data_IF_326112779630
#
_entry.id   IF_326112779630
#
_cell.length_a   1.000
_cell.length_b   1.000
_cell.length_c   1.000
_cell.angle_alpha   90.00
_cell.angle_beta   90.00
_cell.angle_gamma   90.00
#
_symmetry.space_group_name_H-M   'P 1'
#
loop_
_entity.id
_entity.type
_entity.pdbx_description
1 polymer ?
#
# COMPACT_ATOMS: atom_id res chain seq x y z
N UNK A 1 -19.80 -25.09 17.35
CA UNK A 1 -19.19 -24.01 18.29
C UNK A 1 -17.43 -24.02 16.96
N UNK A 2 -17.71 -22.47 16.95
CA UNK A 2 -16.34 -22.47 16.06
C UNK A 2 -14.95 -22.36 17.18
N UNK A 3 -14.06 -22.54 17.04
CA UNK A 3 -12.62 -22.31 17.81
C UNK A 3 -11.50 -21.17 17.55
N UNK A 4 -11.83 -20.58 18.17
CA UNK A 4 -11.45 -18.88 17.46
C UNK A 4 -9.99 -19.08 17.32
N UNK A 5 -9.35 -20.05 18.37
CA UNK A 5 -7.72 -20.49 18.27
C UNK A 5 -7.28 -19.45 19.27
N UNK A 6 -8.18 -18.45 20.10
CA UNK A 6 -7.81 -18.03 21.47
C UNK A 6 -7.86 -18.72 22.46
N UNK A 7 -7.13 -18.96 23.49
CA UNK A 7 -7.49 -20.19 24.50
C UNK A 7 -6.80 -19.49 25.91
N UNK A 8 -7.34 -19.62 27.01
CA UNK A 8 -6.84 -19.30 28.32
C UNK A 8 -7.45 -20.53 29.08
N UNK A 9 -5.96 -20.71 30.08
CA UNK A 9 -5.86 -22.32 31.11
C UNK A 9 -5.49 -22.20 32.29
N UNK A 10 -6.94 -21.66 32.94
CA UNK A 10 -6.41 -21.59 34.44
C UNK A 10 -5.13 -22.92 35.25
N UNK A 11 -5.51 -24.35 34.62
CA UNK A 11 -4.45 -25.41 34.86
C UNK A 11 -3.93 -25.88 34.23
N UNK A 12 -2.62 -25.30 33.52
CA UNK A 12 -2.04 -25.69 31.66
C UNK A 12 -1.42 -27.04 32.24
N UNK A 13 -0.64 -27.42 33.21
CA UNK A 13 -0.38 -28.37 33.41
C UNK A 13 -1.20 -29.66 33.11
N UNK A 14 -2.72 -29.86 34.16
CA UNK A 14 -3.92 -30.63 33.78
C UNK A 14 -4.34 -30.55 32.03
N UNK A 15 -4.20 -29.68 31.48
CA UNK A 15 -4.24 -29.99 30.47
C UNK A 15 -3.29 -30.74 29.44
N UNK A 16 -1.74 -30.34 29.86
CA UNK A 16 -0.69 -30.96 28.87
C UNK A 16 -0.78 -32.48 29.41
N UNK A 17 -1.32 -32.65 30.80
CA UNK A 17 -1.49 -34.02 30.07
C UNK A 17 -2.57 -34.79 29.92
N UNK A 18 -3.92 -34.23 29.87
CA UNK A 18 -5.51 -34.51 28.84
C UNK A 18 -4.20 -34.44 27.38
N UNK A 19 -3.59 -33.84 26.98
CA UNK A 19 -3.41 -34.11 25.44
C UNK A 19 -2.26 -35.06 25.62
N UNK A 20 -1.60 -35.55 26.02
CA UNK A 20 -0.61 -36.40 26.04
C UNK A 20 -1.64 -38.03 26.36
N UNK A 21 -2.48 -37.83 26.83
CA UNK A 21 -3.20 -38.99 27.02
C UNK A 21 -4.33 -39.23 25.79
N UNK A 22 -4.55 -38.22 25.14
CA UNK A 22 -5.34 -37.72 23.92
C UNK A 22 -4.02 -38.17 22.69
N UNK A 23 -3.37 -38.85 22.92
CA UNK A 23 -2.56 -39.13 21.68
C UNK A 23 -2.07 -37.89 21.03
N UNK A 24 -1.61 -37.09 21.98
CA UNK A 24 -1.68 -35.51 21.29
C UNK A 24 -2.68 -34.87 20.27
N UNK A 25 -3.59 -35.72 20.91
CA UNK A 25 -4.60 -34.62 19.94
C UNK A 25 -5.56 -33.18 20.89
N UNK A 26 -4.85 -31.89 20.80
CA UNK A 26 -5.62 -31.08 21.44
C UNK A 26 -6.85 -30.75 21.45
N UNK A 27 -7.84 -31.39 20.76
CA UNK A 27 -9.14 -31.02 20.70
C UNK A 27 -9.52 -32.40 21.68
N UNK A 28 -9.08 -33.35 21.58
CA UNK A 28 -9.65 -34.25 22.68
C UNK A 28 -8.90 -34.38 23.84
N UNK A 29 -7.74 -34.05 24.12
CA UNK A 29 -7.18 -33.26 25.40
C UNK A 29 -8.17 -31.90 25.85
N UNK A 30 -8.55 -31.27 25.35
CA UNK A 30 -9.49 -30.15 25.47
C UNK A 30 -10.78 -30.70 26.01
N UNK A 31 -11.63 -31.64 25.24
CA UNK A 31 -12.78 -32.58 25.81
C UNK A 31 -12.51 -32.84 27.20
N UNK A 32 -11.25 -33.63 27.40
CA UNK A 32 -11.25 -34.26 28.49
C UNK A 32 -10.94 -33.56 29.59
N UNK A 33 -10.24 -32.34 29.33
CA UNK A 33 -10.21 -31.18 30.48
C UNK A 33 -11.40 -30.61 30.80
N UNK A 34 -11.89 -30.28 29.94
CA UNK A 34 -13.38 -29.79 30.10
C UNK A 34 -14.31 -30.36 31.20
N UNK A 35 -14.09 -31.83 31.35
CA UNK A 35 -14.60 -32.65 32.56
C UNK A 35 -14.48 -32.67 33.74
N UNK A 36 -13.55 -31.62 34.21
CA UNK A 36 -12.98 -31.40 35.39
C UNK A 36 -12.74 -29.92 35.44
N UNK A 37 -12.42 -28.78 34.90
CA UNK A 37 -12.78 -27.51 34.37
C UNK A 37 -13.65 -26.99 33.12
N UNK A 38 -14.61 -26.68 33.96
CA UNK A 38 -15.43 -25.91 32.72
C UNK A 38 -14.92 -24.28 31.75
N UNK A 39 -15.31 -24.33 30.54
CA UNK A 39 -14.83 -23.52 29.63
C UNK A 39 -15.71 -22.66 30.12
N UNK A 40 -15.24 -21.18 30.47
CA UNK A 40 -16.07 -19.97 29.92
C UNK A 40 -16.28 -19.45 28.21
N UNK A 41 -17.46 -19.27 27.35
CA UNK A 41 -17.14 -19.11 26.52
C UNK A 41 -17.58 -17.42 25.63
N UNK A 42 -16.27 -17.20 25.46
CA UNK A 42 -16.60 -15.55 25.26
C UNK A 42 -17.14 -15.19 23.76
N UNK A 43 -18.16 -14.77 23.69
CA UNK A 43 -18.81 -14.27 22.37
C UNK A 43 -18.04 -13.34 21.77
N UNK A 44 -17.74 -13.57 20.59
CA UNK A 44 -16.95 -12.36 19.84
C UNK A 44 -17.90 -12.50 18.69
N UNK A 45 -18.60 -10.74 17.90
CA UNK A 45 -18.67 -10.69 17.11
C UNK A 45 -18.33 -10.11 16.26
N UNK A 46 -17.13 -10.42 16.04
CA UNK A 46 -15.89 -10.15 14.65
C UNK A 46 -15.56 -11.43 15.11
N UNK A 47 -15.19 -12.17 14.01
CA UNK A 47 -14.63 -12.92 13.62
C UNK A 47 -13.67 -12.50 12.25
N UNK A 48 -12.32 -12.72 12.25
CA UNK A 48 -11.18 -12.61 11.23
C UNK A 48 -10.81 -14.29 10.83
N UNK A 49 -10.87 -15.11 9.74
CA UNK A 49 -10.44 -16.10 9.01
C UNK A 49 -9.24 -15.64 8.32
N UNK A 50 -8.17 -16.48 8.75
CA UNK A 50 -7.08 -15.84 7.83
C UNK A 50 -6.33 -17.73 7.41
N UNK A 51 -7.11 -18.84 7.86
CA UNK A 51 -6.32 -19.93 7.73
C UNK A 51 -6.82 -20.64 6.15
N UNK A 52 -7.61 -20.19 5.39
CA UNK A 52 -8.15 -20.35 4.18
C UNK A 52 -7.68 -19.10 3.36
N UNK A 53 -7.24 -19.53 2.27
CA UNK A 53 -7.05 -18.35 1.12
C UNK A 53 -7.88 -17.59 0.76
N UNK A 54 -9.29 -18.56 1.01
CA UNK A 54 -10.64 -17.54 0.57
C UNK A 54 -11.04 -16.93 1.75
N UNK A 55 -11.30 -17.14 3.10
CA UNK A 55 -11.59 -16.35 4.26
C UNK A 55 -10.25 -15.31 4.58
N UNK A 56 -8.76 -15.69 3.88
CA UNK A 56 -8.51 -14.75 4.58
C UNK A 56 -8.64 -13.53 3.60
N UNK A 57 -8.51 -13.28 2.04
CA UNK A 57 -9.30 -12.27 1.09
C UNK A 57 -10.46 -11.80 1.55
N UNK A 58 -11.50 -12.77 2.03
CA UNK A 58 -12.28 -12.04 2.84
C UNK A 58 -12.56 -11.42 4.19
N UNK A 59 -11.90 -11.79 4.92
CA UNK A 59 -11.16 -10.75 6.03
C UNK A 59 -10.27 -9.94 5.99
N UNK A 60 -9.35 -9.77 4.77
CA UNK A 60 -9.02 -8.80 4.74
C UNK A 60 -9.67 -7.64 3.90
N UNK A 61 -10.85 -7.75 3.92
CA UNK A 61 -11.63 -6.98 2.87
C UNK A 61 -12.33 -6.03 4.28
N UNK A 62 -12.64 -6.67 5.75
CA UNK A 62 -13.19 -6.24 6.49
C UNK A 62 -11.76 -5.50 7.27
N UNK A 63 -10.77 -5.29 7.17
CA UNK A 63 -9.50 -4.73 8.02
C UNK A 63 -8.90 -3.72 6.71
N UNK A 64 -10.05 -2.37 6.11
CA UNK A 64 -9.33 -1.94 5.43
C UNK A 64 -8.55 -0.70 6.25
N UNK A 65 -7.20 -0.31 5.73
CA UNK A 65 -6.35 0.91 6.75
C UNK A 65 -6.84 2.20 6.18
N UNK A 66 -7.86 2.81 6.38
CA UNK A 66 -8.35 3.79 5.54
C UNK A 66 -7.78 4.98 6.17
N UNK A 67 -7.22 5.92 5.30
CA UNK A 67 -6.93 7.10 6.12
C UNK A 67 -8.02 8.18 6.18
N UNK A 68 -8.18 8.74 7.68
CA UNK A 68 -9.37 9.51 8.39
C UNK A 68 -10.00 10.17 7.22
N UNK A 69 -9.76 10.67 6.19
CA UNK A 69 -10.41 11.70 4.87
C UNK A 69 -10.80 10.77 3.75
N UNK A 70 -10.62 9.57 3.63
CA UNK A 70 -11.02 8.81 2.28
C UNK A 70 -11.71 7.30 3.25
N UNK A 71 -12.88 7.17 2.66
CA UNK A 71 -14.31 6.22 2.39
C UNK A 71 -14.11 5.31 1.57
N UNK A 72 -13.48 4.04 1.85
CA UNK A 72 -13.40 2.56 1.06
C UNK A 72 -14.46 1.57 1.45
N UNK A 73 -15.19 1.76 0.77
CA UNK A 73 -16.61 0.77 0.55
C UNK A 73 -16.18 -0.54 -0.46
N UNK A 74 -16.20 -2.13 0.13
CA UNK A 74 -15.59 -3.09 -0.61
C UNK A 74 -17.17 -3.98 -0.74
N UNK A 75 -17.95 -3.68 -1.68
CA UNK A 75 -18.78 -4.40 -2.38
C UNK A 75 -18.79 -5.01 -4.14
N UNK A 76 -19.46 -5.93 -3.91
CA UNK A 76 -19.75 -7.00 -5.36
C UNK A 76 -18.68 -6.98 -6.04
N UNK A 77 -17.51 -6.89 -5.32
CA UNK A 77 -16.18 -7.11 -6.31
C UNK A 77 -15.26 -6.12 -6.76
N UNK A 78 -16.32 -5.20 -6.09
CA UNK A 78 -15.41 -3.77 -6.40
C UNK A 78 -14.90 -2.64 -5.33
N UNK A 79 -14.00 -2.02 -5.09
CA UNK A 79 -13.67 -0.59 -3.99
C UNK A 79 -14.48 0.72 -4.50
N UNK A 80 -15.08 0.97 -4.19
CA UNK A 80 -15.51 2.41 -3.86
C UNK A 80 -14.74 2.96 -3.69
N UNK A 81 -14.03 4.31 -3.48
CA UNK A 81 -13.47 5.08 -3.09
C UNK A 81 -14.33 6.22 -3.63
N UNK A 82 -14.20 7.36 -2.00
CA UNK A 82 -14.66 8.34 -2.13
C UNK A 82 -13.47 9.59 -0.99
N UNK A 83 -14.14 10.89 -1.05
CA UNK A 83 -13.01 11.56 -0.11
C UNK A 83 -13.54 12.79 0.41
N UNK A 84 -13.58 13.69 1.43
CA UNK A 84 -14.06 14.43 2.06
C UNK A 84 -12.98 15.46 0.84
N UNK A 85 -11.73 15.22 0.81
CA UNK A 85 -10.72 16.15 -0.27
C UNK A 85 -10.95 15.90 -1.80
N UNK A 86 -11.77 16.83 -1.86
CA UNK A 86 -12.41 16.62 -3.37
C UNK A 86 -11.81 17.13 -4.26
N UNK A 87 -10.73 17.56 -4.39
CA UNK A 87 -9.83 17.91 -5.22
C UNK A 87 -8.85 16.88 -5.66
N UNK A 88 -8.59 15.86 -4.63
CA UNK A 88 -7.72 14.77 -4.80
C UNK A 88 -8.50 13.78 -5.31
N UNK A 89 -9.92 12.76 -5.22
CA UNK A 89 -10.46 12.39 -5.84
C UNK A 89 -10.68 12.87 -7.53
N UNK A 90 -10.92 14.08 -8.00
CA UNK A 90 -10.60 14.67 -8.64
C UNK A 90 -9.55 14.51 -9.79
N UNK A 91 -8.34 14.84 -9.30
CA UNK A 91 -6.78 14.29 -9.80
C UNK A 91 -6.83 13.10 -10.28
N UNK A 92 -7.14 11.94 -9.31
CA UNK A 92 -7.48 10.26 -9.41
C UNK A 92 -7.83 10.17 -10.21
N UNK A 93 -9.51 10.36 -10.25
CA UNK A 93 -10.38 10.23 -11.30
C UNK A 93 -9.50 10.57 -13.04
N UNK A 94 -9.36 11.84 -13.22
CA UNK A 94 -8.54 12.66 -14.59
C UNK A 94 -7.69 11.86 -14.82
N UNK A 95 -6.87 11.03 -13.76
CA UNK A 95 -5.75 10.33 -14.37
C UNK A 95 -6.24 8.97 -15.20
N UNK A 96 -7.26 8.11 -14.74
CA UNK A 96 -7.56 6.98 -15.24
C UNK A 96 -8.49 7.44 -16.22
N UNK A 97 -9.27 8.86 -16.65
CA UNK A 97 -9.71 8.72 -17.52
C UNK A 97 -8.88 9.16 -19.08
N UNK A 98 -7.97 9.92 -18.61
CA UNK A 98 -6.60 10.31 -19.32
C UNK A 98 -5.87 9.25 -19.72
N UNK A 99 -5.72 7.89 -18.80
CA UNK A 99 -4.86 6.52 -19.20
C UNK A 99 -5.14 5.98 -20.94
N UNK A 100 -4.15 6.22 -21.19
CA UNK A 100 -4.08 5.53 -23.05
C UNK A 100 -4.08 3.87 -22.65
N UNK A 101 -5.17 3.41 -23.59
CA UNK A 101 -5.58 2.29 -23.70
C UNK A 101 -4.60 1.11 -23.72
N UNK A 102 -3.62 1.37 -24.05
CA UNK A 102 -2.40 0.44 -24.39
C UNK A 102 -2.31 0.29 -22.56
N UNK A 103 -2.30 1.37 -21.77
CA UNK A 103 -2.15 0.83 -20.17
C UNK A 103 -3.43 0.20 -19.49
N UNK A 104 -4.00 0.25 -19.68
CA UNK A 104 -5.28 -0.67 -19.08
C UNK A 104 -4.88 -1.74 -18.60
N UNK A 105 -4.10 -2.39 -19.25
CA UNK A 105 -3.32 -3.96 -18.83
C UNK A 105 -3.04 -3.68 -17.20
N UNK A 106 -2.24 -3.06 -17.43
CA UNK A 106 -1.63 -2.31 -15.97
C UNK A 106 -2.88 -1.81 -14.63
N UNK A 107 -3.69 -1.58 -15.33
CA UNK A 107 -4.68 -1.41 -13.94
C UNK A 107 -5.43 -2.26 -13.79
N UNK A 108 -6.38 -2.52 -12.57
CA UNK A 108 -7.65 -2.60 -12.22
C UNK A 108 -8.84 -2.65 -13.35
N UNK A 109 -9.75 -3.02 -13.57
CA UNK A 109 -10.88 -2.14 -14.38
C UNK A 109 -11.54 -1.17 -13.36
N UNK A 110 -11.55 0.19 -13.77
CA UNK A 110 -12.21 1.26 -13.30
C UNK A 110 -13.36 1.98 -13.64
N UNK A 111 -14.46 2.14 -12.83
CA UNK A 111 -15.95 2.80 -13.32
C UNK A 111 -15.72 4.43 -12.40
N UNK A 112 -15.78 5.53 -13.53
CA UNK A 112 -15.30 6.82 -12.62
C UNK A 112 -16.59 7.41 -12.65
N UNK A 113 -16.86 8.26 -11.97
CA UNK A 113 -18.07 8.64 -11.56
C UNK A 113 -17.57 10.33 -10.92
N UNK A 114 -18.49 11.25 -10.53
CA UNK A 114 -18.00 12.91 -10.57
C UNK A 114 -17.54 13.09 -9.25
N UNK A 115 -17.20 12.44 -8.35
CA UNK A 115 -16.81 12.63 -6.95
C UNK A 115 -16.37 11.29 -6.35
N UNK A 116 -16.30 10.09 -7.12
CA UNK A 116 -16.37 8.82 -6.45
C UNK A 116 -15.32 8.13 -7.74
N UNK A 117 -14.81 7.04 -7.46
CA UNK A 117 -14.91 6.23 -8.48
C UNK A 117 -14.70 4.61 -7.65
N UNK A 118 -15.04 3.38 -8.70
CA UNK A 118 -14.75 1.97 -8.69
C UNK A 118 -13.81 1.61 -9.02
N UNK A 119 -13.02 0.51 -8.53
CA UNK A 119 -12.10 -0.69 -9.00
C UNK A 119 -12.16 -1.79 -8.65
N UNK A 120 -12.00 -2.74 -9.58
CA UNK A 120 -11.98 -3.86 -9.16
C UNK A 120 -10.92 -4.77 -8.46
N UNK A 121 -11.60 -5.45 -7.56
CA UNK A 121 -10.96 -6.06 -6.39
C UNK A 121 -10.48 -7.23 -6.70
N UNK A 122 -8.99 -6.60 -6.38
CA UNK A 122 -7.90 -7.98 -7.28
C UNK A 122 -7.78 -8.94 -5.88
N UNK A 123 -7.78 -10.29 -5.97
CA UNK A 123 -7.20 -11.07 -5.01
C UNK A 123 -6.07 -11.62 -5.36
N UNK A 124 -5.04 -10.44 -4.82
CA UNK A 124 -3.78 -10.04 -5.49
C UNK A 124 -3.08 -9.37 -3.94
N UNK A 125 -1.40 -9.83 -3.99
CA UNK A 125 -0.49 -9.18 -2.65
C UNK A 125 -0.08 -8.23 -3.44
N UNK A 126 0.04 -7.04 -2.31
CA UNK A 126 1.08 -5.85 -3.26
C UNK A 126 2.25 -6.39 -3.15
N UNK A 127 3.10 -5.46 -4.21
CA UNK A 127 4.56 -5.64 -3.54
C UNK A 127 4.92 -5.22 -2.24
N UNK A 128 4.97 -4.78 -1.39
CA UNK A 128 4.95 -4.58 0.18
C UNK A 128 4.94 -6.07 0.56
N UNK A 129 3.31 -6.23 0.82
CA UNK A 129 3.53 -7.81 1.12
C UNK A 129 4.20 -8.56 1.10
N UNK A 130 4.38 -8.98 -0.48
CA UNK A 130 5.13 -9.76 -1.17
C UNK A 130 6.37 -9.73 -0.80
N UNK A 131 7.57 -8.60 -0.56
CA UNK A 131 8.60 -7.97 -0.04
C UNK A 131 8.74 -8.46 1.59
N UNK A 132 7.63 -8.16 2.39
CA UNK A 132 7.90 -8.79 3.62
C UNK A 132 7.50 -9.53 4.18
N UNK A 133 6.70 -10.26 3.48
CA UNK A 133 5.84 -11.70 3.84
C UNK A 133 6.61 -13.13 2.87
N UNK A 134 6.60 -12.53 1.38
CA UNK A 134 6.33 -13.55 0.37
C UNK A 134 7.78 -14.47 0.32
N UNK A 135 8.82 -14.17 1.06
CA UNK A 135 9.82 -14.56 0.95
C UNK A 135 10.25 -15.27 -0.63
N UNK A 136 9.74 -14.63 -1.73
CA UNK A 136 9.92 -14.73 -3.03
C UNK A 136 11.39 -15.05 -3.57
N UNK A 137 11.77 -16.23 -4.37
CA UNK A 137 13.58 -16.33 -4.46
C UNK A 137 13.93 -15.39 -5.18
N UNK A 138 15.00 -14.94 -5.79
CA UNK A 138 15.22 -13.70 -6.73
C UNK A 138 15.07 -13.73 -8.05
N UNK A 139 14.58 -14.72 -8.91
CA UNK A 139 14.73 -14.74 -10.07
C UNK A 139 12.89 -14.31 -10.48
N UNK A 140 12.01 -14.69 -9.35
CA UNK A 140 10.64 -13.96 -9.15
C UNK A 140 10.50 -12.47 -8.80
N UNK A 141 11.33 -11.92 -8.21
CA UNK A 141 11.64 -10.64 -8.11
C UNK A 141 12.49 -10.12 -9.58
N UNK A 142 13.67 -10.34 -9.78
CA UNK A 142 13.64 -10.48 -11.28
C UNK A 142 12.61 -10.31 -12.67
N UNK A 143 11.62 -11.15 -12.50
CA UNK A 143 10.35 -11.04 -13.54
C UNK A 143 9.56 -9.59 -12.95
N UNK A 144 9.36 -9.11 -11.32
CA UNK A 144 8.16 -8.76 -11.06
C UNK A 144 9.24 -7.02 -11.40
N UNK A 145 10.57 -6.67 -10.80
CA UNK A 145 11.15 -5.64 -11.62
C UNK A 145 11.27 -5.65 -13.28
N UNK A 146 11.50 -6.38 -13.95
CA UNK A 146 11.01 -6.58 -15.62
C UNK A 146 10.14 -5.69 -16.02
N UNK A 147 8.85 -6.19 -15.23
CA UNK A 147 7.48 -6.29 -15.47
C UNK A 147 7.49 -4.26 -15.30
N UNK A 148 7.79 -4.42 -13.77
CA UNK A 148 7.88 -2.73 -13.39
C UNK A 148 8.59 -1.65 -14.44
N UNK A 149 9.48 -2.34 -15.16
CA UNK A 149 10.29 -1.73 -15.90
C UNK A 149 9.64 -1.53 -17.30
N UNK A 150 8.82 -2.47 -17.19
CA UNK A 150 8.12 -2.68 -19.16
C UNK A 150 7.25 -1.58 -18.77
N UNK A 151 6.26 -1.02 -17.50
CA UNK A 151 5.49 -0.73 -17.23
C UNK A 151 5.72 1.12 -17.59
N UNK A 152 6.77 1.36 -16.79
CA UNK A 152 7.77 2.80 -16.60
C UNK A 152 8.14 3.55 -18.03
N UNK A 153 8.81 2.50 -18.87
CA UNK A 153 9.25 2.47 -20.05
C UNK A 153 7.66 3.07 -21.03
N UNK A 154 6.96 2.20 -20.90
CA UNK A 154 5.49 2.61 -21.93
C UNK A 154 4.49 3.56 -21.27
N UNK A 155 4.82 3.83 -19.73
CA UNK A 155 4.21 5.40 -19.08
C UNK A 155 4.49 5.97 -19.37
N UNK A 156 5.84 6.02 -19.71
CA UNK A 156 6.66 7.84 -20.16
C UNK A 156 6.93 7.89 -21.33
N UNK A 157 6.48 6.96 -22.33
CA UNK A 157 6.62 7.29 -23.73
C UNK A 157 5.47 8.10 -23.73
N UNK A 158 4.19 8.18 -22.85
CA UNK A 158 3.38 9.29 -23.35
C UNK A 158 3.75 10.89 -23.04
N UNK A 159 4.64 11.28 -23.78
CA UNK A 159 4.85 12.86 -23.97
C UNK A 159 4.01 13.94 -23.48
N UNK A 160 4.07 14.59 -22.52
CA UNK A 160 3.13 16.00 -22.71
C UNK A 160 4.01 17.63 -23.20
N UNK A 161 3.65 18.30 -23.46
CA UNK A 161 4.18 20.46 -24.50
C UNK A 161 4.17 20.54 -23.30
N UNK A 162 3.09 20.57 -22.38
CA UNK A 162 2.39 21.62 -20.85
C UNK A 162 3.35 21.65 -20.13
N UNK A 163 4.11 23.13 -20.40
CA UNK A 163 5.25 23.48 -19.40
C UNK A 163 5.07 24.38 -18.54
N UNK A 164 3.69 24.49 -18.06
CA UNK A 164 3.10 24.87 -16.67
C UNK A 164 3.19 24.08 -16.00
N UNK A 165 3.38 22.53 -15.82
CA UNK A 165 3.64 21.48 -15.16
C UNK A 165 4.89 21.97 -14.20
N UNK A 166 4.63 22.03 -13.04
CA UNK A 166 5.26 22.10 -11.95
C UNK A 166 5.95 20.74 -10.79
N UNK A 167 7.36 20.85 -11.19
CA UNK A 167 8.40 19.64 -10.95
C UNK A 167 9.52 20.20 -9.83
N UNK A 168 8.94 21.22 -9.17
CA UNK A 168 9.92 21.89 -8.11
C UNK A 168 9.86 20.94 -6.91
N UNK A 169 11.01 20.17 -6.77
CA UNK A 169 10.86 18.94 -6.08
C UNK A 169 11.47 19.60 -4.64
N UNK A 170 12.54 20.94 -4.95
CA UNK A 170 12.91 21.49 -3.96
C UNK A 170 12.19 22.07 -3.21
N UNK A 171 11.43 22.96 -4.15
CA UNK A 171 10.51 23.27 -3.29
C UNK A 171 9.69 22.62 -2.11
N UNK A 172 8.51 22.04 -2.69
CA UNK A 172 7.93 20.90 -2.45
C UNK A 172 8.67 20.39 -0.92
N UNK A 173 10.45 20.05 -1.14
CA UNK A 173 10.99 19.42 -0.21
C UNK A 173 10.68 19.82 1.17
N UNK A 174 11.35 21.48 0.70
CA UNK A 174 11.83 22.97 1.91
C UNK A 174 10.12 22.99 2.63
N UNK A 175 8.89 23.17 1.59
CA UNK A 175 7.69 23.23 2.27
C UNK A 175 7.34 22.50 3.49
N UNK A 176 7.85 21.41 3.16
CA UNK A 176 7.05 19.98 3.89
C UNK A 176 8.24 19.91 4.97
N UNK A 177 9.92 20.04 4.80
CA UNK A 177 10.69 19.89 6.05
C UNK A 177 10.55 21.59 7.07
N UNK A 178 10.12 22.80 6.83
CA UNK A 178 9.71 23.91 7.21
C UNK A 178 8.16 23.44 8.60
N UNK A 179 7.29 22.87 7.80
CA UNK A 179 6.54 22.06 8.39
C UNK A 179 6.63 21.55 10.12
N UNK A 180 7.51 19.91 9.02
CA UNK A 180 7.85 19.04 10.14
C UNK A 180 8.56 20.04 10.95
N UNK A 181 9.39 20.59 11.07
CA UNK A 181 10.29 21.35 12.10
C UNK A 181 9.44 22.33 12.73
N UNK A 182 8.63 22.92 12.85
CA UNK A 182 7.57 23.88 13.29
C UNK A 182 6.81 23.18 14.06
N UNK A 183 6.37 21.77 13.42
CA UNK A 183 5.97 20.34 14.59
C UNK A 183 6.50 19.85 16.12
N UNK A 184 7.88 19.65 15.31
CA UNK A 184 8.73 18.59 16.02
C UNK A 184 9.49 19.72 17.17
N UNK A 185 10.38 20.88 16.26
CA UNK A 185 11.02 21.05 16.98
C UNK A 185 12.39 21.41 16.81
N UNK A 186 12.21 20.15 15.45
CA UNK A 186 14.14 19.80 15.30
C UNK A 186 14.63 21.04 14.12
N UNK A 187 15.82 21.46 14.89
CA UNK A 187 16.55 22.56 14.13
C UNK A 187 17.01 21.85 12.57
N UNK A 188 16.69 21.98 11.31
CA UNK A 188 16.83 21.53 10.16
C UNK A 188 18.61 22.23 9.69
N UNK A 189 18.88 23.37 10.34
CA UNK A 189 20.50 23.95 10.03
C UNK A 189 21.42 22.74 10.34
N UNK A 190 21.27 21.97 11.54
CA UNK A 190 22.08 21.31 12.47
C UNK A 190 22.83 20.17 11.45
N UNK A 191 23.95 19.82 11.50
CA UNK A 191 24.45 18.42 11.29
C UNK A 191 23.99 17.13 11.71
N UNK A 192 23.95 16.11 11.25
CA UNK A 192 23.37 14.86 11.93
C UNK A 192 24.21 14.17 12.10
N UNK A 193 23.91 13.40 13.28
CA UNK A 193 25.15 12.33 13.85
C UNK A 193 24.03 10.87 13.47
N UNK A 194 24.71 10.04 12.58
CA UNK A 194 24.24 8.66 12.46
C UNK A 194 25.52 7.71 12.89
N UNK A 195 25.28 6.75 13.87
CA UNK A 195 26.02 5.33 14.15
C UNK A 195 27.22 6.71 14.46
N UNK A 196 27.57 7.43 14.87
CA UNK A 196 28.87 8.40 15.34
C UNK A 196 29.29 9.03 13.91
N UNK A 197 29.17 8.83 13.22
CA UNK A 197 29.53 9.44 11.35
C UNK A 197 28.78 10.93 11.52
N UNK A 198 28.93 12.03 11.88
CA UNK A 198 28.71 13.46 10.82
C UNK A 198 28.17 13.53 9.33
N UNK A 199 27.07 14.16 9.30
CA UNK A 199 26.39 14.26 8.00
C UNK A 199 26.26 15.80 7.91
N UNK A 200 26.00 16.34 6.51
CA UNK A 200 25.77 17.78 6.62
C UNK A 200 24.09 17.95 7.29
N UNK A 201 23.95 19.08 6.94
CA UNK A 201 22.50 18.93 7.70
C UNK A 201 21.28 19.17 6.61
N UNK A 202 19.73 18.44 6.38
CA UNK A 202 18.98 18.17 6.35
C UNK A 202 19.13 19.36 4.72
N UNK A 203 18.88 20.70 5.21
CA UNK A 203 18.77 21.98 4.03
C UNK A 203 20.02 21.63 3.00
N UNK A 204 21.56 21.70 4.08
CA UNK A 204 22.70 21.27 2.94
C UNK A 204 22.26 20.30 1.98
N UNK A 205 21.89 19.23 2.70
CA UNK A 205 21.62 18.35 1.70
C UNK A 205 20.34 18.70 0.32
N UNK A 206 19.30 19.13 0.63
CA UNK A 206 17.99 19.45 0.08
C UNK A 206 18.92 20.41 -1.11
N UNK A 207 19.22 21.74 -0.87
CA UNK A 207 20.59 22.83 -1.57
C UNK A 207 21.17 21.72 -2.91
N UNK A 208 21.84 20.79 -2.55
CA UNK A 208 22.44 19.63 -3.56
C UNK A 208 21.31 18.93 -4.66
N UNK A 209 19.90 19.04 -4.45
CA UNK A 209 19.08 18.58 -5.25
C UNK A 209 18.51 18.88 -6.58
N UNK A 210 18.89 20.26 -6.89
CA UNK A 210 19.01 21.20 -7.78
C UNK A 210 20.29 20.43 -8.99
N UNK A 211 21.27 20.39 -8.24
CA UNK A 211 22.14 19.66 -8.70
C UNK A 211 22.02 18.20 -10.38
N UNK A 212 20.97 17.81 -9.36
CA UNK A 212 20.93 16.09 -9.72
C UNK A 212 19.51 16.29 -10.61
N UNK A 213 18.45 17.42 -10.37
CA UNK A 213 17.60 17.57 -10.91
C UNK A 213 17.16 18.48 -11.86
N UNK A 214 18.49 19.20 -12.13
CA UNK A 214 18.34 20.41 -13.22
C UNK A 214 18.42 19.78 -14.72
N UNK A 215 18.61 18.56 -15.35
CA UNK A 215 18.72 17.84 -16.43
C UNK A 215 17.25 17.29 -16.75
N UNK A 216 15.84 16.95 -15.52
CA UNK A 216 14.87 16.90 -16.36
C UNK A 216 13.57 17.62 -17.08
N UNK A 217 13.78 17.31 -18.02
CA UNK A 217 13.81 18.37 -19.19
C UNK A 217 12.07 17.86 -19.65
N UNK A 218 11.84 16.61 -19.60
CA UNK A 218 10.96 15.72 -20.10
C UNK A 218 9.89 15.97 -19.29
N UNK A 219 8.33 16.27 -20.05
CA UNK A 219 7.56 16.07 -19.40
C UNK A 219 6.54 14.92 -19.53
N UNK A 220 5.74 13.94 -19.09
CA UNK A 220 5.38 12.49 -19.38
C UNK A 220 3.95 12.29 -18.80
N UNK A 221 3.28 11.16 -19.35
CA UNK A 221 2.86 10.65 -18.47
C UNK A 221 3.07 10.34 -17.14
N UNK A 222 2.41 10.03 -15.98
CA UNK A 222 3.42 9.51 -14.48
C UNK A 222 2.28 8.85 -13.70
N UNK A 223 2.98 8.08 -12.67
CA UNK A 223 1.86 7.36 -11.96
C UNK A 223 1.85 8.13 -10.61
N UNK A 224 3.01 8.61 -10.29
CA UNK A 224 2.50 9.67 -9.20
C UNK A 224 2.86 9.44 -7.58
N UNK A 225 2.76 8.43 -7.34
CA UNK A 225 2.66 7.55 -6.46
C UNK A 225 3.30 5.75 -6.38
N UNK A 226 3.90 5.70 -7.38
CA UNK A 226 4.29 4.15 -7.71
C UNK A 226 5.60 3.75 -7.32
N UNK A 227 4.76 3.54 -5.86
CA UNK A 227 5.43 2.63 -4.39
C UNK A 227 4.50 1.22 -4.62
N UNK A 228 5.80 0.13 -3.39
CA UNK A 228 5.27 -1.36 -3.67
C UNK A 228 3.54 -1.38 -3.01
N UNK A 229 3.61 -0.28 -2.24
CA UNK A 229 1.82 -0.52 -1.63
C UNK A 229 0.73 -0.02 -2.23
N UNK A 230 0.73 0.30 -3.95
CA UNK A 230 0.06 0.54 -4.71
C UNK A 230 0.51 -0.08 -6.08
N UNK A 231 1.07 -1.01 -5.80
CA UNK A 231 1.54 -2.06 -6.98
C UNK A 231 0.96 -3.87 -6.67
N UNK A 232 0.45 -4.21 -7.15
CA UNK A 232 -0.13 -6.04 -7.34
C UNK A 232 0.99 -6.59 -8.41
N UNK A 233 0.92 -7.87 -7.74
CA UNK A 233 1.71 -8.41 -9.17
C UNK A 233 0.82 -9.63 -9.45
N UNK A 234 0.06 -9.89 -10.44
CA UNK A 234 -0.66 -11.12 -11.19
C UNK A 234 0.35 -12.29 -11.39
N UNK A 235 0.77 -13.35 -11.18
CA UNK A 235 1.82 -14.52 -10.63
C UNK A 235 1.14 -14.90 -12.23
N UNK A 236 -0.21 -15.42 -12.57
CA UNK A 236 -0.74 -16.02 -13.43
C UNK A 236 -0.38 -15.21 -15.12
N UNK A 237 -1.17 -13.69 -14.84
CA UNK A 237 -0.84 -12.67 -16.09
C UNK A 237 0.78 -12.58 -16.44
N UNK A 238 1.80 -12.61 -15.61
CA UNK A 238 3.20 -12.11 -15.38
C UNK A 238 3.59 -11.01 -15.42
N UNK A 239 2.25 -9.86 -14.94
CA UNK A 239 2.32 -8.58 -14.97
C UNK A 239 1.86 -7.35 -13.29
N UNK A 240 2.27 -6.51 -13.81
CA UNK A 240 1.99 -5.95 -12.54
C UNK A 240 0.53 -5.45 -12.67
N UNK A 241 -0.03 -4.84 -11.80
CA UNK A 241 -1.44 -4.16 -11.81
C UNK A 241 -1.09 -3.09 -10.60
N UNK A 242 -1.10 -1.80 -11.25
CA UNK A 242 -1.17 -0.31 -10.09
C UNK A 242 -2.50 0.39 -10.31
N UNK A 243 -2.53 1.13 -9.07
CA UNK A 243 -3.62 1.39 -8.60
C UNK A 243 -3.20 2.66 -7.55
N UNK A 244 -3.93 3.99 -7.30
CA UNK A 244 -3.92 4.90 -5.78
C UNK A 244 -2.66 6.04 -6.84
N UNK A 245 -3.14 6.90 -8.24
CA UNK A 245 -1.99 7.12 -8.79
C UNK A 245 -2.60 8.50 -8.30
N UNK A 246 -1.32 9.79 -8.47
CA UNK A 246 -1.63 11.05 -8.25
C UNK A 246 -2.67 11.77 -8.99
N UNK A 247 -2.51 12.12 -9.73
CA UNK A 247 -3.00 12.85 -10.99
C UNK A 247 -2.93 14.36 -10.72
N UNK A 248 -1.92 14.59 -10.36
CA UNK A 248 -1.91 16.38 -10.12
C UNK A 248 -0.57 16.47 -9.79
N UNK A 249 0.68 18.02 -10.10
CA UNK A 249 1.63 18.11 -10.35
C UNK A 249 2.00 18.46 -8.69
N UNK A 250 2.81 19.43 -8.20
CA UNK A 250 3.38 19.86 -7.04
C UNK A 250 2.45 20.90 -6.90
N UNK A 251 2.21 21.75 -7.41
CA UNK A 251 1.16 23.11 -7.22
C UNK A 251 -0.36 22.78 -6.81
N UNK A 252 -0.64 20.70 -7.01
CA UNK A 252 -2.17 20.89 -7.16
C UNK A 252 -2.90 20.92 -8.36
N UNK A 253 -2.19 21.38 -9.76
CA UNK A 253 -2.78 21.61 -10.87
C UNK A 253 -2.95 20.01 -11.28
N UNK A 254 -4.52 19.77 -11.40
CA UNK A 254 -5.50 18.33 -12.08
C UNK A 254 -4.63 18.26 -13.35
N UNK A 255 -3.68 17.20 -13.19
CA UNK A 255 -2.65 16.28 -14.49
C UNK A 255 -2.36 15.16 -14.55
N UNK A 256 -2.48 14.44 -15.14
CA UNK A 256 -1.94 13.22 -15.13
C UNK A 256 -0.68 12.84 -15.85
N UNK A 257 0.32 14.12 -16.28
CA UNK A 257 1.44 14.11 -16.43
C UNK A 257 2.60 14.76 -15.23
N UNK A 258 3.54 14.51 -15.54
CA UNK A 258 4.27 14.80 -13.94
C UNK A 258 5.57 14.52 -14.66
N UNK A 259 6.74 15.43 -13.98
CA UNK A 259 8.58 14.96 -14.53
C UNK A 259 8.89 13.70 -14.38
N UNK A 260 8.98 12.78 -15.17
CA UNK A 260 9.38 11.55 -15.29
C UNK A 260 10.61 10.75 -16.31
N UNK A 261 11.50 10.95 -15.56
CA UNK A 261 12.74 10.70 -16.11
C UNK A 261 14.04 10.15 -15.29
N UNK A 262 13.82 8.87 -14.60
CA UNK A 262 14.95 8.35 -14.47
C UNK A 262 14.82 6.86 -14.67
#
# INVERSE_FOLDING_TARGET
MILAGAYSFSHPQFLIKCIVESNYSFVDGMKSYSKAYAFDIIKNDTWLDFGLITSYFHSKKSVSTQRSFNNIDISNGYIKKSSSWQEKIKAEINWFDNLPKELFIYTPKVITYEDSYEIEYLCNNTLAELYVFGKLPSYVWKKIFKSLKEFLDKLHSFKSNDKDINFNCKEKTLKRLQEFSKQSGIDLHKNIVINSKSYPSVLALVDKLDFYMNDMNEISLIHGDFCFSNIMYDFRAGAIKTFDPRGCDFNGKITPCGGGGI
#
